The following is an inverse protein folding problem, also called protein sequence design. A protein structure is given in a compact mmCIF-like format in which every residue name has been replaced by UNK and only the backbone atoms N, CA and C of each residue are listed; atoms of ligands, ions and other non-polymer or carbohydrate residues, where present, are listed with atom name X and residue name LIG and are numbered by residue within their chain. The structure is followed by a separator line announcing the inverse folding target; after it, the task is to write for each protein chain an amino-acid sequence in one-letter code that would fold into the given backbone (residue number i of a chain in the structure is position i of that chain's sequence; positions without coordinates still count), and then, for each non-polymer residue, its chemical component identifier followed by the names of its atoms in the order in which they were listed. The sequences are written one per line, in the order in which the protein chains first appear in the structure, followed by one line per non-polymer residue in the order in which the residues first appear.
data_IF_380019428474
#
_entry.id   IF_380019428474
#
_cell.length_a   1.000
_cell.length_b   1.000
_cell.length_c   1.000
_cell.angle_alpha   90.00
_cell.angle_beta   90.00
_cell.angle_gamma   90.00
#
_symmetry.space_group_name_H-M   'P 1'
#
loop_
_entity.id
_entity.type
_entity.pdbx_description
1 polymer ?
#
# COMPACT_ATOMS: atom_id res chain seq x y z
N UNK A 1 24.22 -4.34 -83.23
CA UNK A 1 24.08 -3.19 -82.53
C UNK A 1 24.33 -1.70 -83.04
N UNK A 2 23.28 -1.37 -82.91
CA UNK A 2 23.34 0.08 -83.88
C UNK A 2 22.02 1.00 -83.47
N UNK A 3 22.14 2.69 -82.65
CA UNK A 3 21.33 3.69 -83.06
C UNK A 3 20.42 3.00 -84.02
N UNK A 4 19.15 4.43 -83.70
CA UNK A 4 18.89 6.10 -82.92
C UNK A 4 17.85 6.49 -83.58
N UNK A 5 16.83 7.37 -82.68
CA UNK A 5 16.02 8.41 -83.09
C UNK A 5 14.79 7.73 -84.24
N UNK A 6 13.62 8.82 -83.66
CA UNK A 6 12.63 9.92 -83.31
C UNK A 6 11.50 9.98 -83.63
N UNK A 7 11.20 10.98 -82.92
CA UNK A 7 9.66 11.94 -83.38
C UNK A 7 8.07 11.21 -83.82
N UNK A 8 7.07 12.12 -82.39
CA UNK A 8 6.05 12.72 -82.71
C UNK A 8 4.86 12.45 -83.77
N UNK A 9 3.46 13.34 -83.67
CA UNK A 9 2.37 13.23 -82.28
C UNK A 9 1.02 13.25 -82.98
N UNK A 10 0.15 13.43 -81.75
CA UNK A 10 -1.24 13.91 -82.56
C UNK A 10 -2.02 14.66 -81.30
N UNK A 11 -2.44 15.73 -81.96
CA UNK A 11 -3.67 16.38 -80.81
C UNK A 11 -4.98 16.56 -81.62
N UNK A 12 -6.03 16.65 -79.88
CA UNK A 12 -6.94 16.64 -80.45
C UNK A 12 -7.61 17.40 -79.48
N UNK A 13 -8.69 18.85 -79.86
CA UNK A 13 -9.50 19.40 -78.90
C UNK A 13 -10.68 19.18 -78.58
N UNK A 14 -10.83 19.46 -77.17
CA UNK A 14 -11.99 20.42 -76.59
C UNK A 14 -13.43 20.61 -77.03
N UNK A 15 -14.72 20.45 -76.23
CA UNK A 15 -15.33 21.27 -75.99
C UNK A 15 -16.51 21.43 -74.95
N UNK A 16 -17.60 22.29 -74.20
CA UNK A 16 -18.14 22.50 -72.58
C UNK A 16 -19.74 22.31 -73.12
N UNK A 17 -20.26 22.27 -71.24
CA UNK A 17 -21.37 22.19 -71.34
C UNK A 17 -21.24 21.89 -69.91
N UNK A 18 -22.32 22.32 -69.05
CA UNK A 18 -23.03 23.79 -68.65
C UNK A 18 -22.94 24.18 -67.09
N UNK A 19 -23.27 24.65 -66.75
CA UNK A 19 -23.65 25.57 -65.15
C UNK A 19 -24.47 25.22 -64.75
N UNK A 20 -25.43 24.42 -63.52
CA UNK A 20 -26.70 24.75 -63.09
C UNK A 20 -26.38 25.24 -61.62
N UNK A 21 -27.70 26.10 -61.46
CA UNK A 21 -27.44 26.68 -60.17
C UNK A 21 -28.00 26.25 -58.68
N UNK A 22 -27.32 26.53 -57.49
CA UNK A 22 -27.47 26.25 -56.11
C UNK A 22 -28.80 26.64 -56.05
N UNK A 23 -29.22 26.01 -55.16
CA UNK A 23 -30.47 26.72 -53.87
C UNK A 23 -30.27 26.19 -52.57
N UNK A 24 -30.73 26.70 -51.83
CA UNK A 24 -30.51 27.06 -50.29
C UNK A 24 -29.84 25.92 -49.19
N UNK A 25 -29.31 26.14 -48.72
CA UNK A 25 -28.44 25.23 -47.33
C UNK A 25 -29.75 25.59 -45.72
N UNK A 26 -30.76 25.21 -45.64
CA UNK A 26 -31.71 25.54 -44.33
C UNK A 26 -32.01 23.74 -44.00
N UNK A 27 -30.70 23.50 -43.14
CA UNK A 27 -30.82 22.37 -41.71
C UNK A 27 -29.43 21.99 -41.59
N UNK A 28 -28.93 22.58 -40.78
CA UNK A 28 -27.32 22.39 -40.28
C UNK A 28 -27.00 22.89 -38.90
N UNK A 29 -27.90 23.36 -38.22
CA UNK A 29 -27.97 23.85 -36.67
C UNK A 29 -28.82 23.27 -36.10
N UNK A 30 -29.34 22.03 -35.76
CA UNK A 30 -30.17 21.14 -34.85
C UNK A 30 -29.33 20.42 -33.98
N UNK A 31 -28.11 20.26 -34.54
CA UNK A 31 -27.61 18.90 -34.18
C UNK A 31 -26.36 18.76 -33.21
N UNK A 32 -25.78 20.20 -32.92
CA UNK A 32 -24.41 20.51 -32.04
C UNK A 32 -24.94 20.79 -30.82
N UNK A 33 -26.16 21.12 -29.94
CA UNK A 33 -26.16 21.33 -28.52
C UNK A 33 -26.47 19.66 -27.75
N UNK A 34 -26.53 19.22 -28.21
CA UNK A 34 -26.57 17.54 -27.77
C UNK A 34 -25.24 16.86 -27.03
N UNK A 35 -24.26 17.41 -27.68
CA UNK A 35 -22.92 16.56 -27.89
C UNK A 35 -22.28 17.44 -26.59
N UNK A 36 -22.59 18.78 -26.28
CA UNK A 36 -22.29 19.27 -25.32
C UNK A 36 -22.61 19.35 -24.16
N UNK A 37 -23.79 18.79 -23.98
CA UNK A 37 -24.33 18.43 -22.58
C UNK A 37 -23.72 17.13 -22.18
N UNK A 38 -23.50 16.27 -23.25
CA UNK A 38 -22.70 14.85 -22.61
C UNK A 38 -21.55 14.79 -22.08
N UNK A 39 -20.40 15.49 -22.90
CA UNK A 39 -19.38 15.94 -22.65
C UNK A 39 -19.06 16.13 -21.02
N UNK A 40 -19.98 17.31 -20.68
CA UNK A 40 -19.28 17.58 -19.03
C UNK A 40 -20.00 16.85 -18.07
N UNK A 41 -21.21 15.66 -18.15
CA UNK A 41 -21.56 14.80 -17.64
C UNK A 41 -19.92 13.53 -17.66
N UNK A 42 -19.43 13.48 -18.73
CA UNK A 42 -18.26 12.38 -19.12
C UNK A 42 -16.92 13.30 -18.30
N UNK A 43 -16.68 14.21 -18.44
CA UNK A 43 -15.81 14.84 -17.51
C UNK A 43 -15.98 14.66 -16.17
N UNK A 44 -17.06 14.90 -15.24
CA UNK A 44 -17.50 15.00 -14.02
C UNK A 44 -17.39 13.47 -13.94
N UNK A 45 -17.64 12.38 -14.74
CA UNK A 45 -17.68 10.92 -14.27
C UNK A 45 -16.04 11.05 -14.40
N UNK A 46 -15.24 11.10 -15.28
CA UNK A 46 -13.95 11.02 -14.84
C UNK A 46 -12.94 11.61 -14.08
N UNK A 47 -13.31 12.95 -13.44
CA UNK A 47 -12.90 13.32 -12.43
C UNK A 47 -13.07 12.45 -10.99
N UNK A 48 -14.35 11.99 -11.06
CA UNK A 48 -14.93 11.35 -10.27
C UNK A 48 -14.25 9.91 -9.82
N UNK A 49 -14.02 9.43 -11.66
CA UNK A 49 -12.80 7.83 -11.21
C UNK A 49 -11.49 8.33 -10.95
N UNK A 50 -10.91 9.63 -11.28
CA UNK A 50 -9.52 10.25 -10.79
C UNK A 50 -9.47 10.28 -9.07
N UNK A 51 -10.13 10.25 -8.45
CA UNK A 51 -10.77 10.67 -6.57
C UNK A 51 -10.79 9.06 -6.47
N UNK A 52 -10.70 8.07 -7.17
CA UNK A 52 -10.86 6.70 -6.71
C UNK A 52 -8.87 6.12 -6.83
N UNK A 53 -8.08 7.06 -7.22
CA UNK A 53 -6.57 6.69 -7.32
C UNK A 53 -6.05 7.01 -6.26
N UNK A 54 -6.60 7.28 -4.70
CA UNK A 54 -6.18 7.50 -3.29
C UNK A 54 -5.48 6.19 -2.66
N UNK A 55 -4.70 5.26 -2.80
CA UNK A 55 -4.04 3.82 -1.94
C UNK A 55 -2.94 3.88 -2.35
N UNK A 56 -1.79 4.32 -1.16
CA UNK A 56 -0.69 3.62 -0.93
C UNK A 56 -0.12 3.70 -0.09
N UNK A 57 -0.64 2.70 0.83
CA UNK A 57 0.42 3.05 2.44
C UNK A 57 1.13 1.78 1.92
N UNK A 58 2.32 2.10 1.81
CA UNK A 58 3.39 1.45 0.99
C UNK A 58 3.77 0.37 2.08
N UNK A 59 3.03 -1.10 2.47
CA UNK A 59 2.89 -1.98 3.15
C UNK A 59 4.11 -2.86 2.56
N UNK A 60 5.19 -2.87 3.21
CA UNK A 60 6.30 -4.18 2.68
C UNK A 60 6.03 -5.63 3.28
N UNK A 61 5.46 -5.54 4.29
CA UNK A 61 5.39 -6.78 4.99
C UNK A 61 4.22 -6.83 6.12
N UNK A 62 3.29 -7.47 5.89
CA UNK A 62 2.46 -8.10 7.42
C UNK A 62 2.37 -9.41 7.23
N UNK A 63 2.41 -9.96 8.80
CA UNK A 63 2.18 -11.36 9.42
C UNK A 63 1.99 -11.53 10.57
N UNK A 64 1.15 -11.84 10.83
CA UNK A 64 0.21 -12.14 12.33
C UNK A 64 1.59 -13.72 13.03
N UNK A 65 1.41 -13.81 14.03
CA UNK A 65 1.31 -14.95 14.82
C UNK A 65 0.20 -15.17 15.98
N UNK A 66 -0.68 -16.24 15.63
CA UNK A 66 -1.58 -16.30 16.39
C UNK A 66 -0.93 -17.37 17.79
N UNK A 67 -1.32 -16.68 19.14
CA UNK A 67 -1.00 -17.69 19.80
C UNK A 67 -2.39 -18.93 20.52
N UNK A 68 -1.74 -20.34 20.85
CA UNK A 68 -2.76 -21.31 20.57
C UNK A 68 -3.16 -21.10 21.96
N UNK A 69 -4.75 -21.46 22.16
CA UNK A 69 -5.55 -21.30 23.38
C UNK A 69 -5.39 -19.72 24.37
N UNK A 70 -5.07 -18.74 23.42
CA UNK A 70 -4.98 -17.53 23.78
C UNK A 70 -3.46 -17.26 24.88
N UNK A 71 -2.49 -17.98 24.55
CA UNK A 71 -2.10 -18.57 25.48
C UNK A 71 -0.10 -18.03 25.27
N UNK A 72 0.60 -17.40 25.46
CA UNK A 72 2.00 -17.21 25.56
C UNK A 72 2.94 -17.60 26.46
N UNK A 73 3.43 -18.73 26.26
CA UNK A 73 4.49 -19.98 26.97
C UNK A 73 6.09 -18.74 26.80
N UNK A 74 6.60 -19.02 27.95
CA UNK A 74 7.99 -18.92 27.86
C UNK A 74 8.81 -19.54 26.59
N UNK A 75 8.54 -20.89 26.03
CA UNK A 75 9.26 -21.22 25.16
C UNK A 75 8.82 -21.26 23.96
N UNK A 76 7.39 -20.54 23.76
CA UNK A 76 7.01 -20.04 22.29
C UNK A 76 7.88 -18.64 22.39
N UNK A 77 8.38 -18.41 20.97
CA UNK A 77 9.34 -17.67 20.11
C UNK A 77 8.64 -16.91 18.75
N UNK A 78 6.99 -16.40 19.00
CA UNK A 78 6.89 -15.89 17.70
C UNK A 78 7.97 -14.75 16.66
N UNK A 79 7.87 -15.35 15.82
CA UNK A 79 9.16 -15.15 14.90
C UNK A 79 9.02 -14.56 13.18
N UNK A 80 8.91 -13.37 13.05
CA UNK A 80 9.23 -12.78 11.84
C UNK A 80 10.24 -12.65 11.35
N UNK A 81 10.71 -12.90 9.41
CA UNK A 81 11.51 -12.31 8.59
C UNK A 81 11.25 -12.03 7.63
N UNK A 82 11.52 -10.63 7.96
CA UNK A 82 11.29 -9.47 6.62
C UNK A 82 12.52 -9.37 5.78
N UNK A 83 12.39 -9.48 4.50
CA UNK A 83 13.69 -9.58 3.38
C UNK A 83 13.38 -7.61 3.05
N UNK A 84 14.32 -7.29 3.08
CA UNK A 84 14.43 -5.78 2.68
C UNK A 84 15.83 -5.23 1.50
N UNK A 85 15.36 -4.71 0.87
CA UNK A 85 15.75 -5.04 -0.62
C UNK A 85 16.89 -3.51 -0.69
N UNK A 86 15.62 -2.51 -0.31
CA UNK A 86 16.63 -0.48 -0.32
C UNK A 86 16.37 -0.39 1.03
N UNK A 87 17.77 -0.02 1.38
CA UNK A 87 18.84 0.72 2.38
C UNK A 87 18.59 2.16 2.54
N UNK A 88 18.21 2.99 1.51
CA UNK A 88 17.64 4.13 1.51
C UNK A 88 16.90 4.55 2.13
N UNK A 89 15.43 4.30 2.38
CA UNK A 89 14.49 4.48 2.53
C UNK A 89 14.72 4.03 4.44
N UNK A 90 13.83 4.73 4.66
CA UNK A 90 13.45 5.20 6.00
C UNK A 90 12.02 3.69 6.14
N UNK A 91 12.32 3.16 7.45
CA UNK A 91 10.82 2.19 7.59
C UNK A 91 10.04 2.17 8.87
N UNK A 92 8.79 2.15 9.39
CA UNK A 92 8.39 1.85 10.09
C UNK A 92 8.07 0.62 10.97
N UNK A 93 8.38 -0.19 11.82
CA UNK A 93 8.17 -1.75 12.23
C UNK A 93 7.35 -1.12 13.24
N UNK A 94 6.30 -1.67 13.21
CA UNK A 94 4.54 -1.72 13.52
C UNK A 94 4.46 -3.03 14.03
N UNK A 95 4.77 -3.66 15.72
CA UNK A 95 4.13 -4.58 16.24
C UNK A 95 3.23 -4.62 17.41
N UNK A 96 1.96 -4.99 16.44
CA UNK A 96 0.72 -4.97 17.25
C UNK A 96 0.23 -6.17 17.78
N UNK A 97 0.10 -5.94 19.42
CA UNK A 97 -0.80 -7.15 19.79
C UNK A 97 -1.93 -7.02 20.29
N UNK A 98 -2.85 -7.89 20.31
CA UNK A 98 -4.11 -8.21 20.80
C UNK A 98 -4.22 -9.24 21.34
N UNK A 99 -4.77 -8.45 23.03
CA UNK A 99 -5.36 -8.95 23.68
C UNK A 99 -7.21 -9.05 24.00
N UNK A 100 -7.74 -9.63 24.93
CA UNK A 100 -9.22 -9.90 25.15
C UNK A 100 -8.60 -8.92 26.25
N UNK A 101 -10.38 -8.11 26.60
CA UNK A 101 -10.91 -7.41 28.07
C UNK A 101 -10.24 -8.29 29.33
N UNK A 102 -10.14 -9.61 29.13
CA UNK A 102 -10.33 -10.02 30.26
C UNK A 102 -8.62 -10.06 30.79
N UNK A 103 -7.93 -9.99 30.22
CA UNK A 103 -6.06 -9.34 30.34
C UNK A 103 -5.86 -8.66 31.66
N UNK A 104 -5.32 -9.51 32.53
CA UNK A 104 -5.03 -9.16 33.84
C UNK A 104 -4.49 -8.15 34.43
N UNK A 105 -3.13 -7.38 33.52
CA UNK A 105 -2.20 -6.49 34.32
C UNK A 105 -2.41 -5.31 32.78
N UNK A 106 -1.39 -4.13 33.88
CA UNK A 106 -1.55 -2.59 32.57
C UNK A 106 -0.30 -2.57 32.19
N UNK A 107 0.53 -3.83 32.23
CA UNK A 107 1.57 -3.62 31.28
C UNK A 107 1.92 -4.98 30.75
N UNK A 108 2.95 -5.35 29.65
CA UNK A 108 3.37 -6.72 29.05
C UNK A 108 4.93 -6.25 28.73
N UNK A 109 6.13 -7.06 29.49
CA UNK A 109 7.17 -6.91 29.19
C UNK A 109 7.52 -7.87 27.79
N UNK A 110 8.39 -7.51 27.26
CA UNK A 110 9.07 -8.42 25.92
C UNK A 110 10.49 -7.67 25.68
N UNK A 111 11.23 -8.84 25.38
CA UNK A 111 12.26 -8.57 24.56
C UNK A 111 11.92 -9.12 23.04
N UNK A 112 12.86 -8.05 22.55
CA UNK A 112 12.86 -8.24 21.03
C UNK A 112 14.01 -8.65 20.45
N UNK A 113 14.40 -9.49 19.97
CA UNK A 113 15.75 -9.67 19.42
C UNK A 113 15.61 -9.72 17.80
N UNK A 114 16.63 -8.63 17.39
CA UNK A 114 16.86 -8.63 16.17
C UNK A 114 17.93 -8.73 15.61
N UNK A 115 17.91 -9.60 14.76
CA UNK A 115 19.43 -10.59 14.01
C UNK A 115 19.10 -9.94 12.56
N UNK A 116 19.78 -8.71 12.18
CA UNK A 116 20.37 -8.18 10.89
C UNK A 116 20.57 -9.53 10.20
N UNK A 117 20.81 -9.38 8.75
CA UNK A 117 21.16 -9.60 7.35
C UNK A 117 22.76 -10.49 7.97
N UNK A 118 23.47 -9.32 8.57
CA UNK A 118 25.04 -9.36 8.96
C UNK A 118 25.02 -8.32 9.58
N UNK A 119 26.24 -8.66 10.74
CA UNK A 119 26.32 -8.30 12.10
C UNK A 119 25.70 -9.36 12.83
N UNK A 120 25.66 -8.88 14.46
CA UNK A 120 25.01 -9.61 15.60
C UNK A 120 23.62 -9.19 15.84
N UNK A 121 23.12 -10.44 16.62
CA UNK A 121 21.94 -10.04 16.96
C UNK A 121 21.97 -9.19 18.39
N UNK A 122 20.55 -8.35 18.57
CA UNK A 122 20.63 -7.42 19.51
C UNK A 122 19.40 -8.08 20.12
N UNK A 123 19.36 -7.69 21.62
CA UNK A 123 18.02 -8.30 21.70
C UNK A 123 18.18 -6.89 22.86
N UNK A 124 16.22 -6.50 22.97
CA UNK A 124 16.26 -5.16 23.98
C UNK A 124 15.10 -5.71 24.69
N UNK A 125 15.03 -5.03 25.70
CA UNK A 125 13.23 -5.05 26.71
C UNK A 125 12.80 -3.95 26.07
N UNK A 126 11.20 -4.37 25.66
CA UNK A 126 10.55 -3.00 25.65
C UNK A 126 8.91 -3.57 26.69
N UNK A 127 8.38 -2.58 26.88
CA UNK A 127 6.99 -2.35 27.55
C UNK A 127 5.98 -2.28 26.41
N UNK A 128 4.82 -2.75 26.30
CA UNK A 128 3.35 -2.55 25.83
C UNK A 128 2.87 -2.42 26.97
N UNK A 129 2.94 -1.05 26.72
CA UNK A 129 1.48 -0.59 27.94
C UNK A 129 0.40 -0.77 27.43
N UNK A 130 -0.62 -1.73 28.25
CA UNK A 130 -2.78 -2.47 28.14
C UNK A 130 -2.54 -1.50 28.52
N UNK A 131 -2.89 -1.27 29.66
CA UNK A 131 -3.74 -0.27 30.91
C UNK A 131 -3.19 1.11 31.03
N UNK A 132 -3.80 2.30 31.34
CA UNK A 132 -3.67 3.57 31.96
C UNK A 132 -3.86 2.84 33.57
N UNK A 133 -3.48 4.12 34.70
CA UNK A 133 -3.47 3.79 36.45
C UNK A 133 -4.72 3.49 36.50
N UNK A 134 -5.84 4.17 36.21
CA UNK A 134 -7.22 4.05 36.39
C UNK A 134 -7.88 2.91 35.96
N UNK A 135 -6.95 2.09 34.74
CA UNK A 135 -8.04 0.68 34.61
C UNK A 135 -8.59 1.03 32.68
N UNK A 136 -8.24 2.35 32.35
CA UNK A 136 -8.56 2.51 30.79
C UNK A 136 -7.77 1.86 29.61
N UNK A 137 -8.07 0.87 29.17
CA UNK A 137 -7.03 0.62 27.81
C UNK A 137 -6.44 2.06 27.19
N UNK A 138 -5.29 1.35 26.97
CA UNK A 138 -3.84 2.20 25.79
C UNK A 138 -4.30 1.35 24.84
N UNK A 139 -5.11 2.13 24.09
CA UNK A 139 -4.82 1.22 22.53
C UNK A 139 -6.34 1.04 21.52
N UNK A 140 -6.40 0.37 20.63
CA UNK A 140 -7.86 0.61 19.90
C UNK A 140 -8.53 -0.81 20.43
N UNK A 141 -9.66 -0.39 21.03
CA UNK A 141 -10.78 -1.10 21.65
C UNK A 141 -11.84 -1.26 20.56
N UNK A 142 -11.70 -3.05 20.15
CA UNK A 142 -13.44 -3.05 19.48
C UNK A 142 -14.13 -4.54 19.98
N UNK A 143 -14.73 -3.92 20.91
CA UNK A 143 -15.86 -5.19 22.09
C UNK A 143 -15.12 -5.85 22.88
N UNK A 144 -14.69 -7.15 22.44
CA UNK A 144 -13.57 -7.68 23.83
C UNK A 144 -12.23 -7.61 23.42
N UNK A 145 -11.83 -7.26 22.48
CA UNK A 145 -10.21 -6.87 21.90
C UNK A 145 -10.16 -5.69 22.21
N UNK A 146 -8.51 -5.36 22.36
CA UNK A 146 -7.69 -4.55 22.52
C UNK A 146 -6.59 -5.22 21.97
N UNK A 147 -6.40 -3.79 21.06
CA UNK A 147 -5.15 -4.01 20.00
C UNK A 147 -4.15 -2.59 21.19
N UNK A 148 -3.14 -3.05 20.92
CA UNK A 148 -1.67 -2.46 21.51
C UNK A 148 -0.56 -2.40 20.59
N UNK A 149 0.18 -1.45 20.24
CA UNK A 149 0.86 -0.85 19.10
C UNK A 149 2.30 -0.46 19.56
N UNK A 150 3.68 -1.27 19.23
CA UNK A 150 5.01 -0.75 19.78
C UNK A 150 4.85 -0.77 18.58
N UNK A 151 5.63 0.83 17.79
CA UNK A 151 5.67 1.55 16.98
C UNK A 151 7.32 1.54 16.92
N UNK A 152 8.14 1.56 16.03
CA UNK A 152 9.21 1.96 15.61
C UNK A 152 9.48 2.94 14.14
N UNK A 153 9.24 4.30 14.44
CA UNK A 153 9.02 4.76 13.33
C UNK A 153 10.55 5.05 12.61
N UNK A 154 10.48 5.37 11.22
CA UNK A 154 11.68 6.29 10.86
C UNK A 154 13.50 5.52 10.87
N UNK A 155 12.82 4.04 10.75
CA UNK A 155 14.42 3.41 11.26
C UNK A 155 15.24 3.21 10.27
N UNK A 156 16.07 3.09 9.66
CA UNK A 156 16.90 3.18 8.96
C UNK A 156 17.53 1.65 9.18
N UNK A 157 17.52 0.91 8.19
CA UNK A 157 18.08 0.03 7.68
C UNK A 157 19.42 -0.44 7.59
N UNK A 158 20.83 -0.78 8.33
CA UNK A 158 22.28 -0.56 7.64
C UNK A 158 22.53 -1.72 6.18
N UNK A 159 22.01 -2.76 6.66
CA UNK A 159 22.29 -3.90 5.28
C UNK A 159 20.65 -4.28 4.63
N UNK A 160 20.97 -4.59 3.76
CA UNK A 160 19.93 -5.28 2.61
C UNK A 160 20.16 -7.04 3.01
N UNK A 161 19.08 -7.45 3.19
CA UNK A 161 18.76 -8.96 2.94
C UNK A 161 17.82 -9.07 4.27
N UNK A 162 17.62 -10.30 3.99
CA UNK A 162 16.37 -10.82 5.67
C UNK A 162 17.10 -10.50 7.02
N UNK A 163 15.97 -9.87 7.48
CA UNK A 163 16.19 -9.59 8.95
C UNK A 163 14.97 -10.29 9.52
N UNK A 164 15.70 -10.98 10.87
CA UNK A 164 14.64 -12.10 11.66
C UNK A 164 14.55 -10.86 13.07
N UNK A 165 13.19 -11.06 13.25
CA UNK A 165 12.91 -10.46 14.59
C UNK A 165 11.95 -11.34 15.33
N UNK A 166 12.80 -12.12 16.31
CA UNK A 166 12.14 -12.84 17.75
C UNK A 166 11.82 -11.80 18.65
N UNK A 167 10.57 -12.69 19.25
CA UNK A 167 9.52 -11.85 20.55
C UNK A 167 9.41 -13.15 21.31
N UNK A 168 10.26 -12.84 22.50
CA UNK A 168 9.86 -13.10 24.02
C UNK A 168 9.27 -13.05 24.66
N UNK A 169 8.90 -13.74 25.77
CA UNK A 169 7.78 -12.28 27.26
C UNK A 169 9.21 -12.31 28.01
N UNK A 170 8.93 -11.42 28.73
CA UNK A 170 9.99 -10.49 29.39
C UNK A 170 9.54 -10.38 31.43
N UNK A 171 8.54 -11.60 31.35
CA UNK A 171 7.88 -11.86 32.64
C UNK A 171 8.06 -12.54 33.51
N UNK A 172 7.70 -12.93 34.73
CA UNK A 172 7.83 -14.10 35.53
C UNK A 172 7.43 -14.94 35.66
N UNK A 173 6.03 -14.69 35.07
CA UNK A 173 5.19 -16.02 34.90
C UNK A 173 5.58 -16.83 33.81
N UNK A 174 5.06 -18.47 33.59
CA UNK A 174 5.17 -19.27 33.05
C UNK A 174 4.74 -19.00 31.76
N UNK A 175 3.31 -18.45 31.98
CA UNK A 175 2.41 -17.84 30.40
C UNK A 175 1.94 -16.98 30.33
N UNK A 176 1.36 -16.17 29.58
CA UNK A 176 0.46 -14.98 29.71
C UNK A 176 -1.10 -15.44 29.24
N UNK A 177 -2.00 -15.51 29.36
CA UNK A 177 -3.32 -15.59 29.17
C UNK A 177 -3.82 -14.44 28.17
N UNK A 178 -5.29 -14.52 27.91
CA UNK A 178 -6.17 -13.45 27.39
C UNK A 178 -5.51 -12.79 25.81
N UNK A 179 -4.09 -13.25 25.09
CA UNK A 179 -3.36 -12.81 24.07
C UNK A 179 -3.61 -13.78 23.03
N UNK A 180 -3.92 -13.07 22.04
CA UNK A 180 -5.03 -13.13 20.90
C UNK A 180 -3.64 -14.05 19.50
N UNK A 181 -3.17 -13.00 19.21
CA UNK A 181 -1.92 -12.68 18.31
C UNK A 181 -0.85 -11.58 18.77
N UNK A 182 0.28 -11.60 18.00
CA UNK A 182 1.38 -10.43 17.96
C UNK A 182 1.43 -10.72 16.15
N UNK A 183 1.81 -9.58 15.75
CA UNK A 183 1.54 -8.99 14.49
C UNK A 183 2.83 -8.13 14.12
N UNK A 184 3.83 -8.32 13.00
CA UNK A 184 4.45 -7.39 12.76
C UNK A 184 3.98 -6.48 10.95
N UNK A 185 3.82 -5.69 11.06
CA UNK A 185 3.63 -4.87 9.75
C UNK A 185 4.74 -3.84 9.68
N UNK A 186 5.42 -3.90 8.78
CA UNK A 186 6.22 -3.22 7.97
C UNK A 186 6.32 -2.45 6.73
N UNK A 187 6.34 -1.05 6.99
CA UNK A 187 5.88 -0.21 5.47
C UNK A 187 6.96 0.85 5.54
N UNK A 188 6.90 1.40 4.33
CA UNK A 188 8.14 2.70 4.19
C UNK A 188 7.28 3.98 4.80
N UNK A 189 8.49 4.74 5.64
CA UNK A 189 7.95 5.76 6.62
C UNK A 189 7.47 7.07 5.72
N UNK A 190 6.39 7.77 5.77
CA UNK A 190 6.13 8.74 4.54
C UNK A 190 7.21 9.89 5.33
N UNK A 191 7.50 10.77 4.43
CA UNK A 191 8.67 11.90 4.02
C UNK A 191 7.53 13.05 4.66
N UNK A 192 7.86 13.54 6.00
CA UNK A 192 7.11 14.58 6.93
C UNK A 192 7.44 15.61 5.90
#
# INVERSE_FOLDING_TARGET
MLWVKIASPVLRKISPSTIKKEGPIANLESQTTKVQKMNKQISLFLILIGLLWSCSNDTIFTKAYRFKDEQWTQTMRPTFTVDIQDTTQLYDFIFTLRSTTDYAYNNLWIFLRTTPPFGKSVREPYEIKMADPNGNWIGKKSGTIVEHQLIFKRRKVPFKGKYKFELEQAITEKQVDELLDISLEVRVSAAK
#
